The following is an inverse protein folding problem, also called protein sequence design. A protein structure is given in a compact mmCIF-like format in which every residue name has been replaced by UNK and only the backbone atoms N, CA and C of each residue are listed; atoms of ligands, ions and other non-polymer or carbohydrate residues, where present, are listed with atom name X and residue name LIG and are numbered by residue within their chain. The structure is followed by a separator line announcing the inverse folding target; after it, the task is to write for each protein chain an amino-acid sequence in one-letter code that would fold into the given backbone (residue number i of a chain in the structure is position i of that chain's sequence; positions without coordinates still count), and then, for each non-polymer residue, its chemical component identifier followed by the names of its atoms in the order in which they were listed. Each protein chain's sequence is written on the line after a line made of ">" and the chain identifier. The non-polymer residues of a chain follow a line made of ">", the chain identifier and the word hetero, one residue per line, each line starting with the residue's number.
data_IF_393799343178
#
_entry.id   IF_393799343178
#
_cell.length_a   1.000
_cell.length_b   1.000
_cell.length_c   1.000
_cell.angle_alpha   90.00
_cell.angle_beta   90.00
_cell.angle_gamma   90.00
#
_symmetry.space_group_name_H-M   'P 1'
#
loop_
_entity.id
_entity.type
_entity.pdbx_description
1 polymer ?
#
# COMPACT_ATOMS: atom_id res chain seq x y z
N UNK A 1 -2.63 -28.06 25.02
CA UNK A 1 -3.96 -27.87 24.40
C UNK A 1 -3.85 -28.64 23.35
N UNK A 2 -4.65 -29.32 22.85
CA UNK A 2 -4.78 -30.59 21.81
C UNK A 2 -6.25 -29.99 21.04
N UNK A 3 -4.76 -29.69 19.67
CA UNK A 3 -5.73 -28.90 18.52
C UNK A 3 -6.43 -30.41 17.91
N UNK A 4 -7.51 -30.21 18.29
CA UNK A 4 -8.35 -31.70 17.66
C UNK A 4 -9.08 -30.32 16.02
N UNK A 5 -9.02 -31.04 14.69
CA UNK A 5 -9.52 -30.40 13.83
C UNK A 5 -11.01 -30.53 14.04
N UNK A 6 -11.15 -28.54 14.03
CA UNK A 6 -12.57 -28.23 14.16
C UNK A 6 -13.04 -28.39 13.43
N UNK A 7 -14.54 -28.75 13.07
CA UNK A 7 -15.41 -29.00 12.25
C UNK A 7 -15.52 -27.59 11.74
N UNK A 8 -16.22 -27.86 9.63
CA UNK A 8 -16.35 -26.85 8.82
C UNK A 8 -17.57 -25.50 9.33
N UNK A 9 -18.80 -26.32 10.13
CA UNK A 9 -19.63 -25.31 11.26
C UNK A 9 -18.78 -24.30 12.08
N UNK A 10 -17.90 -24.89 13.10
CA UNK A 10 -17.16 -24.08 14.03
C UNK A 10 -16.53 -23.07 13.62
N UNK A 11 -15.70 -23.38 12.51
CA UNK A 11 -14.90 -22.59 11.80
C UNK A 11 -15.76 -21.21 10.99
N UNK A 12 -16.30 -21.46 10.48
CA UNK A 12 -17.30 -20.55 9.72
C UNK A 12 -18.12 -19.90 10.80
N UNK A 13 -18.45 -20.42 11.99
CA UNK A 13 -19.19 -19.52 13.45
C UNK A 13 -17.69 -18.56 13.86
N UNK A 14 -16.87 -18.80 13.59
CA UNK A 14 -15.65 -18.33 13.69
C UNK A 14 -14.90 -16.66 13.17
N UNK A 15 -15.39 -17.15 12.07
CA UNK A 15 -14.92 -16.08 10.81
C UNK A 15 -16.40 -14.96 10.99
N UNK A 16 -17.40 -15.36 10.90
CA UNK A 16 -18.87 -14.64 11.07
C UNK A 16 -18.67 -13.64 12.10
N UNK A 17 -18.03 -14.53 13.38
CA UNK A 17 -17.73 -13.52 14.71
C UNK A 17 -16.94 -12.58 14.34
N UNK A 18 -15.25 -13.02 13.62
CA UNK A 18 -14.57 -11.58 13.17
C UNK A 18 -15.00 -10.40 12.18
N UNK A 19 -16.18 -11.54 11.54
CA UNK A 19 -16.42 -10.21 10.91
C UNK A 19 -17.04 -9.07 11.81
N UNK A 20 -18.08 -9.65 12.62
CA UNK A 20 -18.58 -8.77 13.54
C UNK A 20 -17.79 -7.79 13.96
N UNK A 21 -17.14 -8.80 14.46
CA UNK A 21 -15.92 -7.52 14.97
C UNK A 21 -15.13 -6.48 14.84
N UNK A 22 -14.71 -6.99 13.06
CA UNK A 22 -14.38 -6.00 12.65
C UNK A 22 -15.45 -4.96 12.01
N UNK A 23 -16.66 -5.19 11.70
CA UNK A 23 -17.74 -3.96 11.77
C UNK A 23 -17.89 -3.16 12.71
N UNK A 24 -17.75 -3.70 14.00
CA UNK A 24 -17.68 -2.66 15.15
C UNK A 24 -16.53 -2.33 14.94
N UNK A 25 -15.62 -1.92 14.03
CA UNK A 25 -14.05 -1.22 13.77
C UNK A 25 -13.39 -1.80 15.26
N UNK A 26 -13.24 -2.79 15.72
CA UNK A 26 -12.74 -3.45 16.70
C UNK A 26 -11.29 -4.19 16.05
N UNK A 27 -9.81 -3.38 16.78
CA UNK A 27 -8.64 -3.48 16.05
C UNK A 27 -7.85 -5.07 15.81
N UNK A 28 -7.34 -5.49 15.07
CA UNK A 28 -7.18 -7.24 15.22
C UNK A 28 -6.37 -8.18 15.98
N UNK A 29 -5.96 -7.24 17.08
CA UNK A 29 -5.18 -7.84 18.16
C UNK A 29 -6.72 -7.90 18.95
N UNK A 30 -8.01 -7.01 19.19
CA UNK A 30 -8.89 -7.44 19.94
C UNK A 30 -10.00 -8.67 18.82
N UNK A 31 -9.72 -8.63 17.85
CA UNK A 31 -10.81 -10.02 16.96
C UNK A 31 -9.80 -11.18 17.25
N UNK A 32 -8.40 -11.14 17.39
CA UNK A 32 -7.38 -12.15 17.64
C UNK A 32 -7.29 -13.02 18.76
N UNK A 33 -7.80 -12.10 20.10
CA UNK A 33 -7.98 -12.63 21.54
C UNK A 33 -9.27 -12.86 22.08
N UNK A 34 -10.52 -12.23 20.60
CA UNK A 34 -11.44 -12.93 21.19
C UNK A 34 -11.52 -14.41 20.35
N UNK A 35 -10.97 -14.86 19.66
CA UNK A 35 -11.00 -16.18 18.73
C UNK A 35 -10.18 -16.80 19.55
N UNK A 36 -8.77 -16.45 20.18
CA UNK A 36 -8.78 -17.62 21.01
C UNK A 36 -9.17 -17.84 22.65
N UNK A 37 -10.12 -16.89 22.96
CA UNK A 37 -10.80 -16.74 24.32
C UNK A 37 -11.84 -17.94 24.16
N UNK A 38 -12.80 -17.07 23.19
CA UNK A 38 -14.28 -17.81 23.18
C UNK A 38 -14.47 -18.87 22.42
N UNK A 39 -13.08 -19.08 21.15
CA UNK A 39 -13.15 -20.70 20.32
C UNK A 39 -12.15 -21.45 20.65
N UNK A 40 -11.22 -20.80 21.27
CA UNK A 40 -10.00 -21.79 21.96
C UNK A 40 -9.02 -22.04 20.30
N UNK A 41 -8.73 -21.14 19.82
CA UNK A 41 -7.81 -20.97 18.75
C UNK A 41 -6.53 -20.72 18.78
N UNK A 42 -5.58 -21.38 18.64
CA UNK A 42 -3.82 -21.07 18.66
C UNK A 42 -4.09 -19.74 18.31
N UNK A 43 -3.10 -18.89 18.70
CA UNK A 43 -2.62 -17.23 18.22
C UNK A 43 -2.87 -17.62 16.52
N UNK A 44 -1.92 -17.76 16.11
CA UNK A 44 -1.84 -18.27 14.79
C UNK A 44 -3.03 -18.57 13.85
N UNK A 45 -3.68 -19.53 14.26
CA UNK A 45 -4.59 -19.73 13.93
C UNK A 45 -5.76 -18.22 13.62
N UNK A 46 -5.93 -17.95 14.99
CA UNK A 46 -6.79 -16.57 14.58
C UNK A 46 -6.60 -15.81 14.46
N UNK A 47 -4.91 -15.30 13.83
CA UNK A 47 -4.61 -14.49 12.95
C UNK A 47 -4.98 -14.91 11.58
N UNK A 48 -5.21 -15.89 11.27
CA UNK A 48 -5.22 -16.51 9.77
C UNK A 48 -6.79 -16.80 9.75
N UNK A 49 -7.95 -17.16 10.80
CA UNK A 49 -9.64 -16.07 10.79
C UNK A 49 -9.66 -15.37 10.29
N UNK A 50 -8.70 -13.88 11.17
CA UNK A 50 -8.91 -12.75 11.13
C UNK A 50 -8.39 -12.19 9.61
N UNK A 51 -7.31 -12.57 9.31
CA UNK A 51 -7.26 -12.41 7.94
C UNK A 51 -8.53 -12.69 6.51
N UNK A 52 -9.04 -14.51 6.89
CA UNK A 52 -10.04 -14.63 5.79
C UNK A 52 -11.52 -13.66 6.35
N UNK A 53 -11.26 -13.66 7.65
CA UNK A 53 -12.82 -12.44 7.80
C UNK A 53 -12.51 -11.64 7.08
N UNK A 54 -10.77 -10.85 6.95
CA UNK A 54 -10.81 -9.66 6.38
C UNK A 54 -11.14 -9.86 4.90
N UNK A 55 -10.91 -10.63 4.19
CA UNK A 55 -10.99 -10.96 3.19
C UNK A 55 -12.07 -11.19 2.23
N UNK A 56 -13.10 -11.85 3.43
CA UNK A 56 -14.68 -11.75 2.33
C UNK A 56 -14.70 -10.65 2.54
N UNK A 57 -14.91 -9.93 3.70
CA UNK A 57 -15.47 -8.33 4.06
C UNK A 57 -15.00 -7.41 2.44
N UNK A 58 -14.06 -7.81 1.91
CA UNK A 58 -13.16 -7.04 1.20
C UNK A 58 -13.99 -7.55 -0.34
N UNK A 59 -14.20 -8.45 -0.78
CA UNK A 59 -14.79 -9.49 -1.43
C UNK A 59 -16.62 -8.99 -1.49
N UNK A 60 -17.12 -8.54 -0.46
CA UNK A 60 -18.59 -7.65 -0.19
C UNK A 60 -18.33 -6.35 0.00
N UNK A 61 -17.08 -5.29 -0.47
CA UNK A 61 -17.39 -4.12 -0.86
C UNK A 61 -17.17 -3.62 0.49
N UNK A 62 -17.24 -4.15 1.37
CA UNK A 62 -16.95 -3.69 2.97
C UNK A 62 -15.41 -3.35 3.27
N UNK A 63 -15.03 -2.28 2.44
CA UNK A 63 -13.94 -2.31 2.87
C UNK A 63 -13.05 -2.18 4.20
N UNK A 64 -12.30 -2.66 4.52
CA UNK A 64 -12.02 -2.88 6.18
C UNK A 64 -11.25 -1.83 6.19
N UNK A 65 -11.01 -1.07 7.40
CA UNK A 65 -9.90 0.07 8.05
C UNK A 65 -8.95 0.10 7.25
N UNK A 66 -8.91 0.73 6.24
CA UNK A 66 -8.11 1.21 5.43
C UNK A 66 -6.46 0.34 6.15
N UNK A 67 -5.90 -0.24 5.95
CA UNK A 67 -4.33 -0.43 5.82
C UNK A 67 -3.51 0.46 5.88
N UNK A 68 -2.65 0.80 6.62
CA UNK A 68 -1.70 1.25 6.71
C UNK A 68 -1.09 1.50 5.36
N UNK A 69 -0.54 0.61 4.56
CA UNK A 69 -0.10 0.75 3.06
C UNK A 69 -1.56 1.18 2.03
N UNK A 70 -2.76 1.27 2.52
CA UNK A 70 -4.05 1.85 1.74
C UNK A 70 -3.50 3.63 2.32
N UNK A 71 -3.69 3.94 3.25
CA UNK A 71 -3.55 5.16 4.08
C UNK A 71 -2.26 5.60 3.16
N UNK A 72 -1.19 5.53 3.01
CA UNK A 72 0.01 5.77 2.18
C UNK A 72 -0.24 5.64 0.80
N UNK A 73 -0.81 4.96 -0.30
CA UNK A 73 -1.25 4.66 -1.11
C UNK A 73 -2.19 6.37 -1.16
N UNK A 74 -3.21 6.03 -0.86
CA UNK A 74 -4.50 6.84 -0.81
C UNK A 74 -3.05 8.98 -0.86
N UNK A 75 -2.40 9.07 0.25
CA UNK A 75 -1.59 10.16 0.76
C UNK A 75 -0.81 10.17 -0.80
N UNK A 76 0.03 9.21 -1.18
CA UNK A 76 0.47 9.55 -2.63
C UNK A 76 -0.27 10.20 -3.48
N UNK A 77 -1.75 9.80 -4.06
CA UNK A 77 -2.36 10.15 -4.52
C UNK A 77 -2.90 11.30 -4.40
N UNK A 78 -3.48 11.73 -3.12
CA UNK A 78 -3.47 13.19 -2.91
C UNK A 78 -2.52 14.04 -2.98
N UNK A 79 -1.41 13.88 -3.11
CA UNK A 79 -0.08 14.79 -2.83
C UNK A 79 0.54 14.30 -4.39
N UNK A 80 0.06 13.89 -5.42
CA UNK A 80 0.52 14.05 -6.39
C UNK A 80 -0.46 14.59 -7.21
N UNK A 81 -1.66 14.69 -7.30
CA UNK A 81 -2.79 15.18 -7.63
C UNK A 81 -2.73 16.72 -7.56
N UNK A 82 -1.78 17.45 -5.72
CA UNK A 82 -2.07 18.98 -5.25
C UNK A 82 -0.79 19.27 -6.45
N UNK A 83 0.21 18.40 -6.96
CA UNK A 83 1.42 18.53 -7.40
C UNK A 83 0.99 19.16 -8.97
N UNK A 84 0.08 18.12 -9.40
CA UNK A 84 -0.19 18.97 -11.06
C UNK A 84 -1.08 19.39 -10.88
N UNK A 85 -2.14 19.92 -9.93
CA UNK A 85 -2.83 20.95 -9.62
C UNK A 85 -1.96 22.46 -9.75
N UNK A 86 -0.59 22.30 -8.69
CA UNK A 86 0.10 23.57 -7.98
C UNK A 86 0.95 23.81 -10.19
N UNK A 87 1.12 22.44 -10.85
CA UNK A 87 2.22 22.78 -12.07
C UNK A 87 1.22 23.58 -12.89
N UNK A 88 -0.02 23.63 -12.86
CA UNK A 88 -0.77 24.17 -13.75
C UNK A 88 -1.08 25.37 -13.35
N UNK A 89 -1.25 25.62 -12.38
CA UNK A 89 -1.42 27.21 -12.22
C UNK A 89 -0.22 27.73 -11.84
N UNK A 90 0.96 26.99 -11.86
CA UNK A 90 2.27 28.09 -12.29
C UNK A 90 2.77 28.01 -10.51
N UNK A 91 2.06 27.51 -9.80
CA UNK A 91 2.64 27.82 -8.39
C UNK A 91 4.43 27.01 -8.42
N UNK A 92 5.06 27.49 -8.93
CA UNK A 92 6.52 26.99 -8.66
C UNK A 92 6.64 26.48 -7.15
N UNK A 93 6.51 27.49 -6.29
CA UNK A 93 6.84 26.69 -4.68
C UNK A 93 6.13 26.09 -4.34
N UNK A 94 5.06 25.71 -4.58
CA UNK A 94 4.39 24.60 -4.15
C UNK A 94 4.86 23.11 -4.49
N UNK A 95 4.77 23.63 -6.01
CA UNK A 95 5.37 22.11 -7.21
C UNK A 95 6.72 21.67 -5.72
N UNK A 96 7.54 22.72 -5.78
CA UNK A 96 8.75 22.11 -5.16
C UNK A 96 8.12 21.40 -3.59
N UNK A 97 7.77 22.26 -3.38
CA UNK A 97 7.28 21.43 -1.56
C UNK A 97 6.64 20.56 -1.63
N UNK A 98 5.81 20.15 -2.48
CA UNK A 98 4.70 19.42 -2.82
C UNK A 98 5.79 18.01 -3.77
N UNK A 99 6.89 18.06 -4.39
CA UNK A 99 7.80 16.65 -4.59
C UNK A 99 8.30 16.51 -4.30
N UNK A 100 8.39 17.47 -2.95
CA UNK A 100 9.90 16.42 -1.65
C UNK A 100 8.64 15.56 -1.05
N UNK A 101 7.61 16.01 -0.59
CA UNK A 101 6.67 15.71 0.51
C UNK A 101 6.38 14.21 -0.21
N UNK A 102 6.56 14.24 -1.65
CA UNK A 102 5.68 12.96 -2.49
C UNK A 102 7.17 12.01 -2.30
N UNK A 103 8.27 12.76 -2.69
CA UNK A 103 9.51 11.68 -2.86
C UNK A 103 9.61 10.82 -1.02
N UNK A 104 9.24 11.51 -0.51
CA UNK A 104 9.93 11.14 1.35
C UNK A 104 8.57 10.38 1.51
N UNK A 105 7.18 10.25 1.25
CA UNK A 105 5.98 9.72 1.54
C UNK A 105 6.46 8.18 0.61
N UNK A 106 6.99 8.66 -0.92
CA UNK A 106 7.29 7.09 -1.44
C UNK A 106 8.63 5.94 -1.36
N UNK A 107 9.44 7.14 -0.48
CA UNK A 107 10.60 6.04 -0.01
C UNK A 107 10.21 5.57 1.43
N UNK A 108 9.27 6.12 2.50
CA UNK A 108 8.94 5.71 3.10
C UNK A 108 7.73 4.40 3.73
N UNK A 109 6.80 4.17 2.03
CA UNK A 109 6.31 2.93 2.34
C UNK A 109 7.23 2.23 0.96
N UNK A 110 8.18 2.36 0.70
CA UNK A 110 9.50 1.29 -0.33
C UNK A 110 8.81 1.74 -1.65
N UNK A 111 8.33 2.21 -2.01
CA UNK A 111 7.71 2.50 -3.47
C UNK A 111 8.82 2.68 -4.13
N UNK A 112 9.77 3.74 -3.81
CA UNK A 112 11.07 3.76 -4.59
C UNK A 112 12.23 3.14 -3.29
N UNK A 113 12.64 1.97 -4.11
CA UNK A 113 14.46 1.27 -3.75
C UNK A 113 14.93 2.88 -3.86
N UNK A 114 15.98 2.57 -2.84
CA UNK A 114 16.83 3.46 -3.15
C UNK A 114 18.26 3.07 -4.08
N UNK A 115 17.36 3.16 -5.03
CA UNK A 115 18.84 3.51 -6.38
C UNK A 115 19.27 4.53 -6.46
N UNK A 116 20.74 4.47 -5.95
CA UNK A 116 21.52 5.59 -5.45
C UNK A 116 21.63 6.36 -6.84
N UNK A 117 21.47 7.96 -6.91
CA UNK A 117 21.81 8.64 -7.97
C UNK A 117 22.55 7.77 -9.50
N UNK A 118 22.63 7.60 -10.29
CA UNK A 118 23.58 7.62 -11.15
C UNK A 118 24.73 8.67 -10.87
N UNK A 119 26.24 7.68 -10.71
CA UNK A 119 27.24 8.38 -10.40
C UNK A 119 27.13 9.36 -12.03
N UNK A 120 27.97 10.81 -11.11
CA UNK A 120 27.65 12.16 -12.16
C UNK A 120 28.14 12.17 -13.73
N UNK A 121 29.15 11.12 -13.83
CA UNK A 121 30.09 11.34 -15.04
C UNK A 121 29.13 9.98 -15.73
N UNK A 122 27.85 8.71 -15.49
CA UNK A 122 26.47 7.77 -16.11
C UNK A 122 25.70 9.07 -16.44
N UNK A 123 25.45 10.09 -15.82
CA UNK A 123 24.51 10.65 -16.21
C UNK A 123 24.83 11.77 -16.94
N UNK A 124 26.25 12.24 -17.08
CA UNK A 124 26.69 12.81 -18.55
C UNK A 124 26.75 12.23 -19.19
N UNK A 125 27.35 10.91 -19.68
CA UNK A 125 26.86 10.02 -20.74
C UNK A 125 25.48 9.43 -21.59
N UNK A 126 24.53 9.26 -20.63
CA UNK A 126 23.08 9.17 -20.38
C UNK A 126 22.78 10.22 -20.98
N UNK A 127 22.77 11.76 -20.62
CA UNK A 127 22.27 13.28 -21.10
C UNK A 127 23.12 12.99 -22.84
N UNK A 128 24.25 12.63 -22.93
CA UNK A 128 24.92 13.01 -24.58
C UNK A 128 24.49 11.25 -25.41
N UNK A 129 24.05 10.75 -24.65
CA UNK A 129 23.47 9.42 -25.83
C UNK A 129 22.16 9.74 -26.37
N UNK A 130 21.47 9.99 -25.30
CA UNK A 130 20.03 10.70 -25.32
C UNK A 130 19.79 11.87 -26.61
N UNK A 131 20.55 13.11 -26.22
CA UNK A 131 21.02 14.40 -27.31
C UNK A 131 21.79 13.84 -28.62
N UNK A 132 22.51 12.45 -28.54
CA UNK A 132 22.44 11.92 -29.80
C UNK A 132 21.39 11.37 -30.69
N UNK A 133 21.13 10.57 -29.80
CA UNK A 133 19.73 9.52 -30.29
C UNK A 133 18.71 10.76 -30.85
N UNK A 134 18.68 11.66 -30.22
CA UNK A 134 17.54 12.62 -30.66
C UNK A 134 18.45 13.52 -31.81
N UNK A 135 19.47 13.78 -32.04
CA UNK A 135 20.03 14.44 -33.35
C UNK A 135 19.82 13.28 -34.61
N UNK A 136 20.00 12.28 -33.96
CA UNK A 136 20.53 11.09 -35.40
C UNK A 136 18.59 10.94 -36.15
N UNK A 137 17.84 11.19 -35.12
CA UNK A 137 16.39 11.06 -35.43
C UNK A 137 16.00 12.24 -36.18
N UNK A 138 16.52 13.63 -36.64
CA UNK A 138 16.22 15.02 -37.00
C UNK A 138 17.01 15.04 -38.08
N UNK A 139 18.21 14.29 -38.02
CA UNK A 139 18.86 14.27 -39.76
C UNK A 139 18.63 13.10 -40.49
N UNK A 140 17.57 12.05 -39.94
CA UNK A 140 17.12 10.66 -41.23
C UNK A 140 15.85 11.39 -41.05
N UNK A 141 15.29 12.59 -41.24
CA UNK A 141 14.18 13.14 -41.31
C UNK A 141 14.23 14.24 -42.21
N UNK A 142 15.71 14.27 -42.96
CA UNK A 142 15.89 15.11 -44.11
C UNK A 142 16.04 14.76 -45.29
#
# INVERSE_FOLDING_TARGET
>A
MAGGTKTSAEKQAAIEAACQLMDLAAPTSVVVASMQRQFGYSRAQAYRLAREAGEIRGQQGISGRPSGSDLAAMAQIITAQALASAHLDGDWKAVARLGRELRETLKSTGSITSVPPPDPDELAEQVQAVRLANQKDSSAKR
#
